data_IF_495333016374
#
_entry.id   IF_495333016374
#
_cell.length_a   1.000
_cell.length_b   1.000
_cell.length_c   1.000
_cell.angle_alpha   90.00
_cell.angle_beta   90.00
_cell.angle_gamma   90.00
#
_symmetry.space_group_name_H-M   'P 1'
#
loop_
_entity.id
_entity.type
_entity.pdbx_description
1 polymer ?
#
# COMPACT_ATOMS: atom_id res chain seq x y z
N UNK A 1 -8.98 1.05 -1.69
CA UNK A 1 -7.65 1.65 -2.84
C UNK A 1 -8.00 2.66 -3.81
N UNK A 2 -8.80 2.25 -4.44
CA UNK A 2 -9.84 3.18 -5.47
C UNK A 2 -9.54 4.48 -5.05
N UNK A 3 -10.95 4.47 -4.17
CA UNK A 3 -11.51 6.23 -3.63
C UNK A 3 -9.95 6.70 -2.80
N UNK A 4 -8.73 6.30 -2.37
CA UNK A 4 -7.99 7.05 -1.38
C UNK A 4 -6.97 7.32 -2.58
N UNK A 5 -6.82 6.32 -3.87
CA UNK A 5 -5.87 7.21 -5.32
C UNK A 5 -6.15 8.21 -5.31
N UNK A 6 -7.71 8.03 -6.12
CA UNK A 6 -8.50 9.15 -7.24
C UNK A 6 -8.55 10.13 -6.33
N UNK A 7 -9.23 10.25 -4.90
CA UNK A 7 -9.02 11.56 -4.33
C UNK A 7 -7.85 11.72 -3.77
N UNK A 8 -6.88 11.15 -3.66
CA UNK A 8 -5.34 11.65 -3.13
C UNK A 8 -4.91 12.56 -4.19
N UNK A 9 -5.24 11.69 -5.76
CA UNK A 9 -4.55 12.73 -7.02
C UNK A 9 -5.32 14.05 -7.11
N UNK A 10 -6.55 14.00 -6.64
CA UNK A 10 -7.42 15.37 -6.84
C UNK A 10 -6.87 16.52 -5.43
N UNK A 11 -6.26 16.10 -4.31
CA UNK A 11 -5.96 16.94 -3.29
C UNK A 11 -4.27 17.23 -4.09
N UNK A 12 -3.37 16.27 -4.43
CA UNK A 12 -2.26 16.53 -5.15
C UNK A 12 -2.40 17.94 -6.00
N UNK A 13 -3.46 17.93 -7.43
CA UNK A 13 -3.75 18.73 -8.18
C UNK A 13 -3.98 20.31 -7.54
N UNK A 14 -4.53 20.27 -6.17
CA UNK A 14 -4.83 21.46 -5.83
C UNK A 14 -3.30 22.13 -5.31
N UNK A 15 -2.34 21.43 -4.93
CA UNK A 15 -0.98 22.23 -4.60
C UNK A 15 -0.01 21.04 -4.78
N UNK A 16 0.44 20.96 -6.12
CA UNK A 16 1.30 20.01 -6.94
C UNK A 16 2.68 20.25 -6.39
N UNK A 17 3.27 18.77 -5.97
CA UNK A 17 4.97 19.27 -5.63
C UNK A 17 5.51 18.92 -7.21
N UNK A 18 5.13 18.04 -8.51
CA UNK A 18 5.83 18.40 -9.73
C UNK A 18 5.01 18.92 -10.60
N UNK A 19 5.39 19.53 -11.55
CA UNK A 19 4.66 20.46 -12.61
C UNK A 19 3.62 19.28 -13.49
N UNK A 20 3.43 17.86 -13.28
CA UNK A 20 2.35 17.30 -13.87
C UNK A 20 1.51 16.90 -12.92
N UNK A 21 0.02 17.41 -13.68
CA UNK A 21 -0.92 16.99 -12.79
C UNK A 21 -1.78 15.58 -13.55
N UNK A 22 -2.66 15.07 -12.59
CA UNK A 22 -3.21 13.81 -13.19
C UNK A 22 -5.05 14.48 -13.67
N UNK A 23 -4.88 13.53 -15.03
CA UNK A 23 -6.30 13.47 -15.35
C UNK A 23 -7.69 13.88 -14.58
N UNK A 24 -8.45 15.24 -14.39
CA UNK A 24 -9.32 15.30 -13.99
C UNK A 24 -10.35 13.86 -13.86
N UNK A 25 -10.82 13.46 -15.32
CA UNK A 25 -11.74 12.31 -15.36
C UNK A 25 -11.06 10.59 -14.39
N UNK A 26 -9.94 11.24 -14.15
CA UNK A 26 -9.17 9.64 -13.58
C UNK A 26 -9.43 10.25 -11.89
N UNK A 27 -9.71 11.58 -11.58
CA UNK A 27 -9.86 11.76 -10.12
C UNK A 27 -11.49 11.92 -9.87
N UNK A 28 -10.94 11.87 -7.87
CA UNK A 28 -12.43 11.50 -7.18
C UNK A 28 -12.37 12.87 -6.61
N UNK A 29 -14.03 13.33 -6.39
CA UNK A 29 -14.58 14.49 -5.62
C UNK A 29 -15.10 15.79 -6.46
N UNK A 30 -14.35 15.68 -8.08
CA UNK A 30 -14.88 16.79 -8.86
C UNK A 30 -14.15 18.16 -8.15
N UNK A 31 -13.55 18.41 -7.17
CA UNK A 31 -13.64 19.74 -6.08
C UNK A 31 -12.62 19.55 -5.34
N UNK A 32 -12.14 20.31 -4.43
CA UNK A 32 -11.21 20.31 -3.98
C UNK A 32 -11.10 19.58 -2.28
N UNK A 33 -12.97 20.42 -1.88
CA UNK A 33 -13.61 19.81 -0.92
C UNK A 33 -14.54 18.90 -1.30
N UNK A 34 -14.68 18.40 -2.10
CA UNK A 34 -15.49 16.77 -2.90
C UNK A 34 -14.37 16.07 -2.30
N UNK A 35 -13.13 16.30 -3.02
CA UNK A 35 -12.13 15.12 -3.05
C UNK A 35 -11.45 15.02 -1.01
N UNK A 36 -11.43 15.95 -0.50
CA UNK A 36 -11.22 15.82 0.87
C UNK A 36 -11.87 15.16 1.54
N UNK A 37 -13.78 15.62 1.27
CA UNK A 37 -14.18 14.39 1.47
C UNK A 37 -14.64 12.69 1.74
N UNK A 38 -13.78 12.76 0.28
CA UNK A 38 -13.88 11.10 0.03
C UNK A 38 -13.10 10.67 0.36
N UNK A 39 -11.29 11.46 0.42
CA UNK A 39 -10.10 10.99 0.93
C UNK A 39 -10.45 10.34 2.34
N UNK A 40 -10.94 11.59 3.33
CA UNK A 40 -11.11 11.11 4.84
C UNK A 40 -12.48 9.64 4.88
N UNK A 41 -13.50 9.62 4.43
CA UNK A 41 -14.30 8.56 4.15
C UNK A 41 -13.24 7.09 3.81
N UNK A 42 -12.37 6.96 2.71
CA UNK A 42 -11.81 5.90 2.43
C UNK A 42 -10.51 5.99 3.61
N UNK A 43 -10.25 7.53 4.15
CA UNK A 43 -8.88 6.98 5.13
C UNK A 43 -9.75 6.10 6.12
N UNK A 44 -10.42 6.58 6.66
CA UNK A 44 -11.10 5.58 8.21
C UNK A 44 -11.35 4.33 7.65
N UNK A 45 -11.46 4.08 6.55
CA UNK A 45 -11.94 2.32 6.12
C UNK A 45 -10.83 2.14 6.19
N UNK A 46 -9.50 2.43 5.46
CA UNK A 46 -8.50 1.91 5.51
C UNK A 46 -7.68 1.74 6.48
N UNK A 47 -7.73 3.09 7.36
CA UNK A 47 -6.59 3.14 8.75
C UNK A 47 -7.45 1.92 9.34
N UNK A 48 -8.77 2.19 9.83
CA UNK A 48 -9.54 0.83 11.03
C UNK A 48 -9.51 -0.51 10.66
N UNK A 49 -9.50 -0.56 9.07
CA UNK A 49 -9.39 -2.30 8.66
C UNK A 49 -7.75 -2.37 8.69
N UNK A 50 -6.90 -1.36 8.28
CA UNK A 50 -4.96 -1.94 8.75
C UNK A 50 -5.10 -2.01 9.98
N UNK A 51 -5.56 -1.18 10.97
CA UNK A 51 -5.14 -1.61 12.60
C UNK A 51 -5.25 -2.71 12.70
N UNK A 52 -7.00 -3.16 12.84
CA UNK A 52 -7.80 -4.36 12.89
C UNK A 52 -7.07 -5.31 12.86
N UNK A 53 -6.20 -5.32 11.28
CA UNK A 53 -5.58 -6.42 10.41
C UNK A 53 -4.36 -6.65 11.22
N UNK A 54 -3.35 -5.71 11.76
CA UNK A 54 -2.18 -6.01 12.09
C UNK A 54 -2.13 -6.36 13.70
N UNK A 55 -3.00 -5.68 14.09
CA UNK A 55 -3.50 -6.52 15.88
C UNK A 55 -3.38 -7.80 15.54
N UNK A 56 -4.28 -8.29 14.76
CA UNK A 56 -5.00 -9.88 14.54
C UNK A 56 -3.89 -10.36 14.44
N UNK A 57 -2.73 -9.58 13.35
CA UNK A 57 -1.49 -10.89 12.82
C UNK A 57 -0.20 -10.46 13.86
N UNK A 58 -0.52 -9.79 15.08
CA UNK A 58 0.67 -9.69 16.26
C UNK A 58 -0.04 -10.57 17.38
N UNK A 59 -1.04 -10.30 18.03
CA UNK A 59 -1.63 -11.18 18.85
C UNK A 59 -2.47 -12.92 18.54
N UNK A 60 -1.92 -12.81 17.55
CA UNK A 60 -2.24 -14.39 17.04
C UNK A 60 -0.88 -15.18 16.73
N UNK A 61 0.33 -14.21 16.78
CA UNK A 61 1.58 -14.67 16.34
C UNK A 61 1.67 -15.10 14.16
N UNK A 62 0.87 -15.05 14.33
CA UNK A 62 0.67 -15.16 12.62
C UNK A 62 1.76 -14.48 11.75
N UNK A 63 2.20 -12.89 12.64
CA UNK A 63 3.40 -12.09 12.03
C UNK A 63 4.24 -12.95 11.49
N UNK A 64 4.84 -13.50 12.61
CA UNK A 64 6.15 -14.24 13.21
C UNK A 64 6.02 -15.48 12.46
N UNK A 65 4.92 -16.63 12.88
CA UNK A 65 4.79 -17.80 11.96
C UNK A 65 4.89 -17.57 10.74
N UNK A 66 4.38 -17.12 10.13
CA UNK A 66 3.83 -16.79 8.80
C UNK A 66 4.63 -16.16 7.44
N UNK A 67 5.34 -15.09 8.16
CA UNK A 67 6.09 -14.14 7.53
C UNK A 67 7.66 -14.47 7.97
N UNK A 68 8.30 -15.05 8.30
CA UNK A 68 9.91 -15.26 9.27
C UNK A 68 9.80 -16.93 9.26
N UNK A 69 11.12 -17.22 8.52
CA UNK A 69 12.03 -16.47 8.27
C UNK A 69 12.29 -16.23 6.96
N UNK A 70 12.73 -14.82 6.81
CA UNK A 70 12.95 -14.14 5.37
C UNK A 70 14.50 -14.49 5.39
N UNK A 71 15.10 -15.38 4.44
CA UNK A 71 16.48 -15.09 3.59
C UNK A 71 16.72 -14.35 2.73
N UNK A 72 17.85 -13.87 2.04
CA UNK A 72 18.39 -12.94 1.45
C UNK A 72 18.47 -13.87 0.20
N UNK A 73 19.09 -14.71 0.44
CA UNK A 73 19.26 -16.21 -0.85
C UNK A 73 17.72 -16.32 -1.41
N UNK A 74 17.00 -16.91 -0.45
CA UNK A 74 15.82 -16.97 -0.80
C UNK A 74 14.58 -15.86 -1.53
N UNK A 75 15.11 -14.79 -1.29
CA UNK A 75 13.91 -13.95 -1.90
C UNK A 75 15.20 -13.47 -3.31
N UNK A 76 16.20 -13.86 -3.82
CA UNK A 76 17.04 -13.56 -4.67
C UNK A 76 16.81 -14.76 -5.58
N UNK A 77 16.73 -16.03 -5.36
CA UNK A 77 16.00 -17.25 -5.73
C UNK A 77 14.80 -17.43 -6.27
N UNK A 78 13.88 -16.88 -5.99
CA UNK A 78 12.28 -16.82 -5.80
C UNK A 78 12.14 -15.88 -6.98
N UNK A 79 12.60 -14.34 -6.46
CA UNK A 79 12.57 -13.09 -7.67
C UNK A 79 13.02 -13.65 -8.97
N UNK A 80 14.22 -14.38 -9.04
CA UNK A 80 15.08 -15.31 -10.36
C UNK A 80 13.89 -16.17 -11.08
N UNK A 81 12.92 -16.65 -10.13
CA UNK A 81 12.13 -18.10 -10.21
C UNK A 81 11.33 -17.23 -11.37
N UNK A 82 10.28 -16.12 -10.50
CA UNK A 82 9.50 -15.53 -10.28
C UNK A 82 9.77 -14.80 -12.27
N UNK A 83 10.49 -13.89 -12.69
CA UNK A 83 11.35 -13.85 -13.54
C UNK A 83 11.04 -14.39 -14.48
N UNK A 84 11.69 -15.53 -14.52
CA UNK A 84 11.32 -16.73 -15.47
C UNK A 84 10.44 -18.05 -15.63
N UNK A 85 9.06 -17.43 -15.16
CA UNK A 85 7.84 -17.65 -14.58
C UNK A 85 7.69 -18.91 -14.72
N UNK A 86 8.59 -19.39 -13.40
CA UNK A 86 8.95 -20.83 -13.31
C UNK A 86 8.78 -20.90 -11.50
N UNK A 87 7.44 -20.17 -11.04
CA UNK A 87 7.47 -20.07 -9.94
C UNK A 87 6.94 -21.12 -9.27
N UNK A 88 7.69 -22.42 -9.22
CA UNK A 88 7.13 -23.78 -8.28
C UNK A 88 5.75 -23.83 -7.52
N UNK A 89 5.15 -23.71 -8.27
CA UNK A 89 3.65 -23.65 -7.18
C UNK A 89 3.56 -25.64 -6.27
N UNK A 90 4.81 -25.83 -5.78
CA UNK A 90 4.37 -27.11 -5.03
C UNK A 90 3.45 -27.18 -4.25
N UNK A 91 3.04 -25.69 -3.62
CA UNK A 91 2.06 -26.08 -2.79
C UNK A 91 1.21 -24.50 -2.20
N UNK A 92 0.16 -24.49 -2.94
CA UNK A 92 -0.63 -23.18 -2.60
C UNK A 92 -0.67 -22.33 -1.52
N UNK A 93 -0.59 -23.26 -0.21
CA UNK A 93 -0.55 -23.40 0.75
C UNK A 93 0.86 -22.12 2.24
N UNK A 94 1.58 -22.05 1.15
CA UNK A 94 3.03 -21.60 1.38
C UNK A 94 3.15 -20.14 0.54
N UNK A 95 3.74 -19.24 1.49
CA UNK A 95 4.06 -17.91 0.78
C UNK A 95 5.34 -18.01 0.12
N UNK A 96 5.48 -17.92 -1.11
CA UNK A 96 7.00 -17.78 -2.02
C UNK A 96 7.50 -16.85 -0.83
N UNK A 97 9.16 -16.29 -1.20
CA UNK A 97 10.01 -15.27 0.13
C UNK A 97 9.71 -14.01 -0.97
N UNK A 98 9.16 -14.18 -1.89
CA UNK A 98 9.12 -12.86 -2.63
C UNK A 98 8.11 -12.07 -2.32
N UNK A 99 6.63 -12.89 -2.36
CA UNK A 99 5.46 -12.87 -1.90
C UNK A 99 5.17 -12.14 -0.15
N UNK A 100 6.00 -12.82 0.27
CA UNK A 100 6.30 -12.61 2.16
C UNK A 100 6.90 -11.38 2.36
N UNK A 101 7.84 -10.94 0.97
CA UNK A 101 8.29 -9.71 1.09
C UNK A 101 7.98 -8.27 0.66
N UNK A 102 6.80 -8.59 0.18
CA UNK A 102 6.04 -8.18 -1.11
C UNK A 102 4.80 -7.67 0.33
N UNK A 103 4.38 -8.17 0.80
CA UNK A 103 2.96 -8.49 2.41
C UNK A 103 3.99 -7.36 3.35
N UNK A 104 5.16 -7.74 3.54
CA UNK A 104 5.80 -7.24 4.67
C UNK A 104 6.26 -5.53 4.21
N UNK A 105 6.35 -5.33 2.56
CA UNK A 105 6.57 -4.14 2.36
C UNK A 105 5.28 -3.21 2.49
N UNK A 106 4.00 -3.95 1.68
CA UNK A 106 2.98 -3.13 1.67
C UNK A 106 2.37 -2.95 3.51
N UNK A 107 2.60 -3.81 4.30
CA UNK A 107 2.16 -3.59 5.55
C UNK A 107 3.12 -2.55 6.15
N UNK A 108 4.14 -2.52 5.91
CA UNK A 108 5.21 -1.52 6.25
C UNK A 108 4.65 0.01 5.50
N UNK A 109 4.71 -0.12 4.35
CA UNK A 109 4.29 1.43 3.42
C UNK A 109 2.76 1.85 3.92
N UNK A 110 1.55 0.74 4.19
CA UNK A 110 0.61 1.22 4.66
C UNK A 110 0.64 1.54 6.41
N UNK A 111 1.45 1.47 7.19
CA UNK A 111 1.66 2.45 7.96
C UNK A 111 2.27 3.76 7.79
N UNK A 112 2.97 3.74 7.06
CA UNK A 112 3.96 5.20 6.45
C UNK A 112 2.92 5.97 6.08
N UNK A 113 1.70 5.39 5.11
CA UNK A 113 0.88 6.44 4.49
C UNK A 113 -0.27 7.09 5.76
N UNK A 114 -0.59 5.48 6.66
CA UNK A 114 -1.28 6.63 7.78
C UNK A 114 -0.17 7.75 8.22
N UNK A 115 0.80 7.14 8.67
CA UNK A 115 1.52 8.25 9.76
C UNK A 115 2.19 10.03 8.59
N UNK A 116 2.59 9.50 7.78
CA UNK A 116 2.41 10.54 6.73
C UNK A 116 1.21 11.49 6.46
N UNK A 117 -0.50 10.56 5.86
CA UNK A 117 -1.64 11.59 6.34
C UNK A 117 -1.68 12.34 7.47
N UNK A 118 -1.82 11.92 8.20
CA UNK A 118 -1.79 12.33 10.04
C UNK A 118 -1.12 13.56 9.84
N UNK A 119 -0.18 13.40 9.27
CA UNK A 119 1.25 14.58 9.39
C UNK A 119 0.85 15.59 8.40
N UNK A 120 0.07 15.53 7.41
CA UNK A 120 -0.19 16.30 6.37
C UNK A 120 -1.80 16.77 6.98
N UNK A 121 -2.61 16.02 7.55
CA UNK A 121 -3.87 16.34 7.98
C UNK A 121 -3.88 17.16 9.35
N UNK A 122 -2.66 17.12 10.28
CA UNK A 122 -2.76 17.65 11.92
C UNK A 122 -1.29 18.19 12.11
N UNK A 123 -0.94 18.67 11.49
CA UNK A 123 0.44 19.17 11.36
C UNK A 123 0.93 19.61 12.95
N UNK A 124 0.02 20.51 13.14
CA UNK A 124 0.32 21.28 14.47
C UNK A 124 0.06 20.19 15.88
N UNK A 125 -1.26 19.33 15.45
CA UNK A 125 -1.70 18.44 16.52
C UNK A 125 -0.48 17.35 16.90
N UNK A 126 0.17 17.40 16.05
CA UNK A 126 1.27 15.92 15.82
C UNK A 126 2.85 16.74 15.28
N UNK A 127 3.56 18.01 16.32
CA UNK A 127 4.58 18.53 16.32
C UNK A 127 5.55 17.40 15.97
N UNK A 128 5.51 16.50 17.34
CA UNK A 128 7.18 15.58 16.92
C UNK A 128 7.12 14.72 16.00
N UNK A 129 5.91 14.33 15.34
CA UNK A 129 5.95 13.79 13.89
C UNK A 129 5.76 14.33 12.54
N UNK A 130 5.43 15.63 12.76
CA UNK A 130 6.10 16.48 11.74
C UNK A 130 7.57 16.48 11.87
N UNK A 131 7.91 16.69 13.20
CA UNK A 131 9.85 17.02 12.95
C UNK A 131 10.93 16.01 12.51
N UNK A 132 10.09 14.78 12.63
CA UNK A 132 10.63 13.49 12.76
C UNK A 132 10.66 13.47 11.27
N UNK A 133 9.14 13.99 10.16
CA UNK A 133 9.00 13.81 8.68
C UNK A 133 10.30 14.22 7.84
N UNK A 134 10.61 16.08 8.96
CA UNK A 134 11.26 16.87 8.01
C UNK A 134 10.60 18.43 7.94
N UNK A 135 9.32 18.32 8.77
CA UNK A 135 8.08 19.08 8.15
C UNK A 135 6.79 18.91 7.12
N UNK A 136 6.13 19.69 7.16
CA UNK A 136 4.76 19.81 6.50
C UNK A 136 5.15 19.05 5.26
N UNK A 137 5.98 19.75 4.49
CA UNK A 137 6.10 19.90 2.99
C UNK A 137 6.62 18.58 2.73
N UNK A 138 8.28 18.19 3.69
CA UNK A 138 8.52 16.59 3.44
C UNK A 138 7.43 16.15 3.91
N UNK A 139 7.01 15.70 4.49
CA UNK A 139 5.37 14.80 4.85
C UNK A 139 4.81 14.32 3.46
N UNK A 140 4.34 15.79 2.52
CA UNK A 140 3.87 15.85 1.33
C UNK A 140 4.42 14.63 0.94
N UNK A 141 5.93 14.83 0.10
CA UNK A 141 6.61 14.50 -0.56
C UNK A 141 6.63 12.58 -0.29
N UNK A 142 7.06 12.11 1.24
CA UNK A 142 6.87 10.89 1.89
C UNK A 142 5.62 10.60 1.52
N UNK A 143 4.21 11.09 1.47
CA UNK A 143 3.27 10.61 1.58
C UNK A 143 2.60 10.43 0.07
N UNK A 144 3.42 11.09 -1.07
CA UNK A 144 3.41 11.17 -2.42
C UNK A 144 3.82 9.77 -2.57
N UNK A 145 5.09 9.86 -2.05
CA UNK A 145 5.84 8.19 -2.80
C UNK A 145 5.72 6.78 -2.15
N UNK A 146 5.08 6.99 -0.72
CA UNK A 146 4.40 5.95 -0.07
C UNK A 146 2.60 5.34 -1.24
N UNK A 147 2.32 6.40 -1.32
CA UNK A 147 0.84 6.29 -2.12
C UNK A 147 1.32 6.03 -3.58
N UNK A 148 2.72 6.15 -4.28
CA UNK A 148 2.55 5.52 -5.83
C UNK A 148 3.41 4.10 -5.45
N UNK A 149 4.29 4.19 -4.56
CA UNK A 149 4.94 2.70 -4.37
C UNK A 149 3.73 1.58 -3.70
N UNK A 150 2.76 2.17 -3.46
CA UNK A 150 1.46 1.66 -3.11
C UNK A 150 0.87 1.17 -4.12
N UNK A 151 0.49 2.22 -5.25
CA UNK A 151 -0.11 1.92 -6.64
C UNK A 151 0.75 1.09 -7.69
N UNK A 152 1.90 1.11 -7.63
CA UNK A 152 3.36 0.80 -8.25
C UNK A 152 2.92 -1.05 -7.81
N UNK A 153 3.03 -1.61 -6.44
CA UNK A 153 2.68 -2.46 -5.96
C UNK A 153 1.17 -2.94 -6.27
N UNK A 154 0.07 -2.27 -6.61
CA UNK A 154 -0.76 -2.78 -6.48
C UNK A 154 -1.07 -3.78 -8.26
N UNK A 155 -0.37 -2.37 -8.92
CA UNK A 155 -0.45 -3.16 -10.54
C UNK A 155 0.31 -4.20 -10.74
N UNK A 156 1.63 -4.63 -10.25
CA UNK A 156 2.64 -5.29 -10.12
C UNK A 156 1.65 -6.94 -9.48
N UNK A 157 1.12 -6.48 -8.83
CA UNK A 157 -0.01 -7.62 -8.19
C UNK A 157 -0.91 -7.89 -9.06
N UNK A 158 -2.05 -6.93 -9.51
CA UNK A 158 -2.75 -7.43 -10.41
C UNK A 158 -2.21 -7.81 -12.00
N UNK A 159 -0.97 -7.48 -12.36
CA UNK A 159 -0.68 -8.23 -13.47
C UNK A 159 -0.24 -9.63 -13.05
N UNK A 160 0.59 -9.82 -11.72
CA UNK A 160 0.92 -11.64 -11.53
C UNK A 160 -0.58 -12.57 -11.41
N UNK A 161 -1.18 -11.69 -10.66
CA UNK A 161 -2.99 -12.61 -10.39
C UNK A 161 -3.34 -12.90 -12.21
N UNK A 162 -3.44 -11.72 -12.68
CA UNK A 162 -3.31 -12.21 -14.48
C UNK A 162 -3.17 -13.28 -15.06
N UNK A 163 -1.72 -13.45 -14.79
CA UNK A 163 -0.88 -14.28 -15.40
C UNK A 163 -1.06 -15.71 -14.89
N UNK A 164 -1.33 -15.68 -13.26
CA UNK A 164 -1.65 -16.87 -12.79
C UNK A 164 -3.40 -16.93 -12.46
N UNK A 165 -4.72 -17.33 -13.88
CA UNK A 165 -5.58 -16.90 -13.42
C UNK A 165 -6.47 -17.91 -12.32
N UNK A 166 -5.50 -19.02 -12.38
CA UNK A 166 -5.96 -20.44 -11.02
C UNK A 166 -6.03 -19.84 -9.98
N UNK A 167 -4.65 -18.92 -9.44
CA UNK A 167 -5.20 -18.36 -8.37
C UNK A 167 -6.10 -16.88 -8.32
N UNK A 168 -7.35 -16.64 -9.45
CA UNK A 168 -8.14 -15.57 -9.03
C UNK A 168 -9.06 -16.36 -8.61
N UNK A 169 -9.34 -17.63 -9.16
CA UNK A 169 -10.54 -18.28 -8.93
C UNK A 169 -10.58 -18.98 -7.63
N UNK A 170 -9.89 -19.54 -7.27
CA UNK A 170 -9.13 -20.18 -5.57
C UNK A 170 -9.86 -18.68 -4.51
N UNK A 171 -8.88 -17.18 -4.82
CA UNK A 171 -9.11 -16.14 -4.38
C UNK A 171 -10.46 -15.86 -4.07
N UNK A 172 -11.56 -16.33 -5.22
CA UNK A 172 -12.88 -16.42 -5.10
C UNK A 172 -13.77 -17.11 -4.58
N UNK A 173 -13.48 -18.68 -4.63
CA UNK A 173 -14.27 -19.43 -4.05
C UNK A 173 -13.76 -20.13 -2.80
N UNK A 174 -12.35 -19.46 -2.53
CA UNK A 174 -11.92 -19.60 -0.39
C UNK A 174 -11.36 -21.04 -0.98
N UNK A 175 -11.35 -21.69 -1.77
CA UNK A 175 -10.70 -23.20 -2.53
C UNK A 175 -10.57 -23.15 -3.48
#
# INVERSE_FOLDING_TARGET
MLIMVTSGWRIYNASPLFDAMFPDNLTLGGWLGGAIQWHFAGMWLFGINGVVYLLINIFSGRLKRKFFPLTIQGIFADFKDALRGKLAHADLSQYNMVQKLAYLFVMCDGVLLVVSGLVVWKSVQFPLLNTLMGGFDAARYVHFFAMSAMVGFVVIHLIMVMLVPKTLLTMLRGR
#
